data_IF_852499831594
#
_entry.id   IF_852499831594
#
_cell.length_a   1.000
_cell.length_b   1.000
_cell.length_c   1.000
_cell.angle_alpha   90.00
_cell.angle_beta   90.00
_cell.angle_gamma   90.00
#
_symmetry.space_group_name_H-M   'P 1'
#
loop_
_entity.id
_entity.type
_entity.pdbx_description
1 polymer ?
#
# COMPACT_ATOMS: atom_id res chain seq x y z
N UNK A 1 -27.21 9.24 -25.92
CA UNK A 1 -25.98 9.14 -27.03
C UNK A 1 -24.83 9.35 -25.51
N UNK A 2 -24.31 8.52 -25.24
CA UNK A 2 -23.13 9.14 -24.01
C UNK A 2 -21.87 9.63 -24.98
N UNK A 3 -20.98 10.63 -24.46
CA UNK A 3 -20.02 11.13 -25.25
C UNK A 3 -18.86 10.11 -25.28
N UNK A 4 -17.92 9.85 -26.05
CA UNK A 4 -16.78 9.01 -25.88
C UNK A 4 -16.02 9.52 -24.44
N UNK A 5 -15.03 8.69 -23.58
CA UNK A 5 -13.77 9.80 -23.24
C UNK A 5 -12.76 10.39 -23.92
N UNK A 6 -12.79 11.73 -23.53
CA UNK A 6 -12.04 12.53 -23.81
C UNK A 6 -10.61 11.71 -23.59
N UNK A 7 -9.58 11.19 -24.40
CA UNK A 7 -8.24 11.14 -24.20
C UNK A 7 -7.29 12.45 -24.34
N UNK A 8 -6.73 12.69 -22.94
CA UNK A 8 -6.03 13.86 -22.56
C UNK A 8 -4.82 14.17 -23.56
N UNK A 9 -4.71 14.43 -25.20
CA UNK A 9 -3.87 14.75 -26.09
C UNK A 9 -2.36 14.96 -25.54
N UNK A 10 -2.03 15.16 -24.09
CA UNK A 10 -0.78 15.52 -23.14
C UNK A 10 -0.02 14.18 -22.64
N UNK A 11 -0.29 13.68 -22.77
CA UNK A 11 0.05 12.30 -21.97
C UNK A 11 1.00 11.52 -23.36
N UNK A 12 2.61 11.22 -22.98
CA UNK A 12 3.22 10.81 -23.94
C UNK A 12 2.98 8.89 -23.69
N UNK A 13 2.47 8.55 -24.85
CA UNK A 13 1.49 7.45 -24.80
C UNK A 13 2.78 5.90 -24.15
N UNK A 14 2.36 5.06 -23.32
CA UNK A 14 3.32 4.03 -22.55
C UNK A 14 3.69 3.33 -24.05
N UNK A 15 4.75 2.78 -24.10
CA UNK A 15 5.63 2.09 -24.91
C UNK A 15 4.50 0.90 -24.58
N UNK A 16 4.12 0.64 -26.37
CA UNK A 16 2.75 -0.06 -26.63
C UNK A 16 2.86 -1.59 -25.94
N UNK A 17 3.34 -2.30 -25.13
CA UNK A 17 3.74 -3.28 -24.55
C UNK A 17 4.07 -3.70 -22.77
N UNK A 18 4.17 -2.41 -22.40
CA UNK A 18 4.25 -2.18 -20.81
C UNK A 18 2.68 -2.47 -19.98
N UNK A 19 2.56 -3.32 -19.24
CA UNK A 19 1.99 -3.17 -18.21
C UNK A 19 1.23 -2.15 -17.59
N UNK A 20 0.04 -1.69 -17.21
CA UNK A 20 -0.66 -0.55 -16.47
C UNK A 20 0.32 -0.80 -15.16
N UNK A 21 0.77 -0.10 -14.96
CA UNK A 21 1.61 0.23 -13.15
C UNK A 21 0.43 0.95 -12.44
N UNK A 22 0.18 0.19 -11.23
CA UNK A 22 -0.24 0.89 -10.22
C UNK A 22 0.93 0.56 -8.88
N UNK A 23 0.61 2.14 -8.43
CA UNK A 23 1.53 2.17 -6.71
C UNK A 23 0.60 1.63 -5.92
N UNK A 24 0.66 0.51 -5.30
CA UNK A 24 0.05 0.14 -4.38
C UNK A 24 0.40 0.75 -2.91
N UNK A 25 1.41 1.57 -2.71
CA UNK A 25 1.32 2.21 -1.21
C UNK A 25 1.97 3.99 -1.70
N UNK A 26 1.32 4.59 -1.23
CA UNK A 26 1.73 6.08 -1.51
C UNK A 26 1.01 6.83 -0.02
N UNK A 27 1.59 8.26 -0.39
CA UNK A 27 0.96 9.08 0.45
C UNK A 27 0.87 9.94 0.17
N UNK A 28 -0.20 11.10 0.94
CA UNK A 28 -0.21 12.49 0.62
C UNK A 28 -0.22 13.69 1.73
N UNK A 29 0.20 14.56 1.21
CA UNK A 29 0.08 15.53 2.44
C UNK A 29 -0.11 16.65 1.97
N UNK A 30 -1.52 17.28 2.47
CA UNK A 30 -1.45 18.90 2.07
C UNK A 30 -0.90 19.86 1.76
N UNK A 31 -1.24 21.14 1.28
CA UNK A 31 -0.27 22.06 1.04
C UNK A 31 -1.45 23.10 2.12
N UNK A 32 -2.31 23.02 2.12
CA UNK A 32 -4.00 23.57 2.87
C UNK A 32 -3.28 23.17 4.15
N UNK A 33 -3.02 23.31 5.50
CA UNK A 33 -2.85 23.16 6.49
C UNK A 33 -3.88 23.42 7.71
N UNK A 34 -4.60 24.59 6.96
CA UNK A 34 -5.48 25.26 7.67
C UNK A 34 -7.30 24.41 7.45
N UNK A 35 -7.29 24.11 6.29
CA UNK A 35 -7.76 23.08 6.01
C UNK A 35 -8.12 21.63 6.52
N UNK A 36 -6.97 21.35 6.08
CA UNK A 36 -6.03 20.00 6.39
C UNK A 36 -4.97 20.22 7.60
N UNK A 37 -5.40 20.21 8.85
CA UNK A 37 -4.56 20.39 9.73
C UNK A 37 -3.32 19.34 10.16
N UNK A 38 -2.36 19.54 10.06
CA UNK A 38 -0.91 18.42 10.10
C UNK A 38 -1.63 17.70 12.16
N UNK A 39 -1.76 16.86 12.02
CA UNK A 39 -1.27 15.84 13.36
C UNK A 39 -0.62 14.58 13.80
N UNK A 40 0.73 15.33 14.15
CA UNK A 40 1.61 14.54 14.06
C UNK A 40 1.64 13.16 15.27
N UNK A 41 1.73 12.24 14.71
CA UNK A 41 2.03 11.10 15.50
C UNK A 41 2.96 11.22 16.40
N UNK A 42 3.67 10.69 16.91
CA UNK A 42 5.26 10.21 17.94
C UNK A 42 5.57 8.64 16.82
N UNK A 43 5.58 8.97 15.84
CA UNK A 43 6.35 8.30 14.95
C UNK A 43 8.00 8.84 14.14
N UNK A 44 8.76 7.62 13.76
CA UNK A 44 9.57 7.75 13.44
C UNK A 44 9.75 8.56 12.38
N UNK A 45 10.40 10.02 12.10
CA UNK A 45 10.59 10.84 10.60
C UNK A 45 9.62 11.80 10.74
N UNK A 46 10.01 12.61 9.64
CA UNK A 46 8.94 14.05 9.42
C UNK A 46 8.83 14.45 7.85
N UNK A 47 8.87 13.09 7.32
CA UNK A 47 8.62 13.48 5.57
C UNK A 47 7.99 14.16 4.86
N UNK A 48 6.58 14.65 6.02
CA UNK A 48 5.19 15.10 5.64
C UNK A 48 6.21 16.88 6.03
N UNK A 49 7.09 17.10 6.64
CA UNK A 49 7.69 17.92 6.53
C UNK A 49 8.47 18.38 5.69
N UNK A 50 9.76 17.13 5.14
CA UNK A 50 11.34 17.53 4.55
C UNK A 50 10.45 17.39 3.10
N UNK A 51 9.65 16.25 2.43
CA UNK A 51 9.33 16.45 1.23
C UNK A 51 7.72 16.27 1.02
N UNK A 52 6.99 17.26 1.30
CA UNK A 52 5.30 16.81 1.34
C UNK A 52 4.49 16.60 0.15
N UNK A 53 4.05 15.78 -0.33
CA UNK A 53 3.78 16.04 -2.42
C UNK A 53 2.12 16.12 -1.81
N UNK A 54 1.30 16.86 -2.13
CA UNK A 54 0.04 16.98 -2.46
C UNK A 54 -0.42 16.12 -3.47
N UNK A 55 -2.19 15.85 -3.52
CA UNK A 55 -2.18 14.97 -4.26
C UNK A 55 -2.26 15.02 -5.69
N UNK A 56 -1.92 16.47 -6.26
CA UNK A 56 -1.55 17.47 -7.43
C UNK A 56 -0.73 16.70 -7.88
N UNK A 57 0.79 17.06 -7.21
CA UNK A 57 1.49 16.88 -7.39
C UNK A 57 2.03 15.29 -7.84
N UNK A 58 1.17 14.59 -6.88
CA UNK A 58 1.28 12.92 -6.97
C UNK A 58 0.76 12.79 -8.13
N UNK A 59 -0.23 13.26 -8.64
CA UNK A 59 -0.55 13.37 -10.15
C UNK A 59 0.40 13.08 -11.19
N UNK A 60 0.83 14.22 -10.90
CA UNK A 60 1.59 14.73 -12.14
C UNK A 60 3.00 14.03 -12.22
N UNK A 61 3.31 13.63 -11.02
CA UNK A 61 4.68 12.97 -10.96
C UNK A 61 4.56 11.23 -11.45
N UNK A 62 3.11 10.73 -11.32
CA UNK A 62 2.75 9.76 -11.98
C UNK A 62 2.35 9.51 -13.01
N UNK A 63 2.31 10.73 -13.93
CA UNK A 63 2.21 11.37 -15.60
C UNK A 63 3.37 11.27 -15.95
N UNK A 64 4.11 12.22 -15.43
CA UNK A 64 5.76 12.02 -15.86
C UNK A 64 5.94 10.52 -15.73
N UNK A 65 5.89 9.89 -15.04
CA UNK A 65 6.84 8.25 -14.48
C UNK A 65 6.04 6.79 -15.13
N UNK A 66 4.44 7.34 -15.75
CA UNK A 66 3.92 6.52 -16.70
C UNK A 66 3.00 5.26 -15.51
N UNK A 67 2.72 5.98 -14.62
CA UNK A 67 1.94 5.15 -13.38
C UNK A 67 0.48 5.89 -13.77
N UNK A 68 -0.36 4.43 -13.58
CA UNK A 68 -1.72 4.78 -14.28
C UNK A 68 -2.73 5.06 -12.72
N UNK A 69 -2.22 4.25 -11.97
CA UNK A 69 -3.38 4.35 -10.26
C UNK A 69 -2.28 4.22 -9.15
N UNK A 70 -3.05 4.84 -8.25
CA UNK A 70 -2.16 4.41 -7.01
C UNK A 70 -3.26 4.27 -5.67
N UNK A 71 -3.05 3.76 -4.73
CA UNK A 71 -3.55 3.69 -3.57
C UNK A 71 -2.90 4.37 -2.24
N UNK A 72 -3.66 5.87 -2.29
CA UNK A 72 -3.38 6.26 -1.26
C UNK A 72 -3.76 5.52 0.01
N UNK A 73 -2.45 5.58 0.82
CA UNK A 73 -2.15 4.97 2.06
C UNK A 73 -2.21 6.37 3.23
N UNK A 74 -3.20 6.09 4.13
CA UNK A 74 -3.42 7.18 4.30
C UNK A 74 -2.17 7.61 5.84
N UNK A 75 -1.92 8.73 5.76
CA UNK A 75 -0.13 9.19 6.31
C UNK A 75 -0.32 9.40 7.90
N UNK A 76 -0.47 7.90 8.50
CA UNK A 76 -0.59 7.88 9.81
C UNK A 76 0.60 9.04 10.71
N UNK A 77 1.92 9.33 10.06
CA UNK A 77 2.90 10.10 10.98
C UNK A 77 2.57 11.43 10.45
N UNK A 78 2.05 12.10 9.26
CA UNK A 78 1.44 13.25 9.15
C UNK A 78 -0.01 13.85 10.29
N UNK A 79 -0.94 12.91 9.89
CA UNK A 79 -2.55 13.21 10.31
C UNK A 79 -2.85 12.44 11.63
N UNK A 80 -2.42 11.49 11.98
CA UNK A 80 -2.70 10.95 12.98
C UNK A 80 -4.20 9.78 11.91
N UNK A 81 -4.85 9.80 12.79
CA UNK A 81 -6.35 9.21 12.36
C UNK A 81 -7.33 10.17 11.49
N UNK A 82 -7.20 11.28 10.83
CA UNK A 82 -7.61 12.31 10.03
C UNK A 82 -7.25 11.77 8.95
N UNK A 83 -8.35 11.27 7.98
CA UNK A 83 -8.60 10.43 6.79
C UNK A 83 -8.70 11.72 6.20
N UNK A 84 -9.60 12.68 6.56
CA UNK A 84 -9.99 13.46 5.73
C UNK A 84 -9.51 13.85 4.14
N UNK A 85 -7.74 14.05 4.31
CA UNK A 85 -6.84 14.74 2.88
C UNK A 85 -6.70 13.17 1.81
N UNK A 86 -6.56 12.17 2.19
CA UNK A 86 -6.68 11.25 1.83
C UNK A 86 -8.30 10.49 1.13
N UNK A 87 -9.40 11.03 1.77
CA UNK A 87 -10.54 10.80 1.27
C UNK A 87 -10.78 11.63 0.16
N UNK A 88 -10.77 12.72 0.41
CA UNK A 88 -11.12 13.99 -0.33
C UNK A 88 -9.82 14.09 -1.73
N UNK A 89 -8.76 13.68 -1.65
CA UNK A 89 -8.28 13.40 -3.08
C UNK A 89 -8.73 12.41 -3.68
N UNK A 90 -8.90 10.81 -2.86
CA UNK A 90 -9.22 9.77 -3.95
C UNK A 90 -10.65 10.21 -4.53
N UNK A 91 -11.54 11.32 -4.23
CA UNK A 91 -12.65 11.21 -4.74
C UNK A 91 -12.57 11.91 -5.22
N UNK A 92 -11.85 13.46 -5.41
CA UNK A 92 -11.77 14.48 -6.59
C UNK A 92 -10.60 13.57 -7.78
N UNK A 93 -9.72 12.57 -7.30
CA UNK A 93 -9.02 11.46 -8.77
C UNK A 93 -9.78 10.49 -8.71
N UNK A 94 -11.22 10.55 -8.71
CA UNK A 94 -11.67 9.11 -8.97
C UNK A 94 -10.70 8.04 -9.90
N UNK A 95 -10.75 8.24 -10.78
CA UNK A 95 -10.18 7.78 -11.88
C UNK A 95 -8.44 7.07 -11.67
N UNK A 96 -7.92 7.72 -11.40
CA UNK A 96 -6.32 7.95 -10.76
C UNK A 96 -6.15 6.96 -9.44
N UNK A 97 -7.10 7.11 -8.26
CA UNK A 97 -6.94 6.66 -7.07
C UNK A 97 -7.85 6.21 -6.30
N UNK A 98 -7.31 5.23 -5.42
CA UNK A 98 -8.86 4.58 -4.15
C UNK A 98 -7.72 4.96 -3.09
N UNK A 99 -8.21 4.67 -2.24
CA UNK A 99 -7.41 5.18 -0.63
C UNK A 99 -8.34 4.40 0.33
N UNK A 100 -6.87 3.97 1.69
CA UNK A 100 -7.17 3.15 2.35
C UNK A 100 -7.13 3.87 4.00
N UNK A 101 -8.09 4.01 4.46
CA UNK A 101 -8.48 4.80 5.95
C UNK A 101 -7.38 4.19 7.24
N UNK A 102 -6.67 5.35 8.29
CA UNK A 102 -6.28 4.30 9.54
C UNK A 102 -7.68 4.83 10.64
N UNK A 103 -7.61 4.44 11.50
CA UNK A 103 -8.57 4.35 12.48
C UNK A 103 -8.03 4.01 13.89
N UNK A 104 -8.39 4.84 14.77
CA UNK A 104 -7.65 3.60 15.93
C UNK A 104 -8.70 2.75 16.40
N UNK A 105 -7.94 1.51 16.58
CA UNK A 105 -8.46 0.42 16.37
C UNK A 105 -9.31 0.19 17.83
N UNK A 106 -8.30 0.79 18.84
CA UNK A 106 -9.10 0.48 20.51
C UNK A 106 -10.03 1.36 20.70
N UNK A 107 -10.32 2.53 20.29
CA UNK A 107 -11.81 3.21 20.49
C UNK A 107 -13.19 2.83 20.63
N UNK A 108 -13.90 2.87 21.25
CA UNK A 108 -15.01 2.38 21.40
C UNK A 108 -15.79 2.56 20.25
N UNK A 109 -15.70 3.80 19.46
CA UNK A 109 -16.40 3.93 17.82
C UNK A 109 -15.61 3.02 16.74
N UNK A 110 -14.93 2.58 16.76
CA UNK A 110 -13.77 2.00 15.57
C UNK A 110 -14.80 1.43 14.61
N UNK A 111 -15.66 0.68 15.04
CA UNK A 111 -16.44 0.19 13.91
C UNK A 111 -17.71 1.31 13.16
N UNK A 112 -17.78 2.20 13.89
CA UNK A 112 -18.50 3.13 13.49
C UNK A 112 -17.44 4.48 12.70
N UNK A 113 -16.45 4.75 12.93
CA UNK A 113 -15.40 4.98 11.95
C UNK A 113 -14.89 4.31 10.93
N UNK A 114 -14.56 3.42 11.06
CA UNK A 114 -14.73 2.24 9.91
C UNK A 114 -15.99 2.27 8.66
N UNK A 115 -16.94 2.21 9.45
CA UNK A 115 -18.00 2.36 8.15
C UNK A 115 -18.48 3.81 7.63
N UNK A 116 -18.13 4.53 8.14
CA UNK A 116 -17.94 6.21 7.76
C UNK A 116 -17.01 6.53 6.55
N UNK A 117 -15.72 5.83 7.09
CA UNK A 117 -14.86 5.88 5.84
C UNK A 117 -14.70 5.05 4.57
N UNK A 118 -15.47 4.05 4.42
CA UNK A 118 -15.92 3.01 3.58
C UNK A 118 -17.08 3.40 3.13
N UNK A 119 -18.08 3.46 3.77
CA UNK A 119 -19.60 3.61 3.19
C UNK A 119 -19.69 5.13 2.73
N UNK A 120 -19.42 6.23 3.90
CA UNK A 120 -19.87 7.56 3.93
C UNK A 120 -18.67 8.22 2.92
N UNK A 121 -17.12 7.73 2.95
CA UNK A 121 -16.52 8.79 2.04
C UNK A 121 -15.64 8.09 0.90
N UNK A 122 -16.04 6.83 0.59
CA UNK A 122 -15.49 5.88 -0.48
C UNK A 122 -14.44 5.30 -0.52
N UNK A 123 -14.21 5.62 0.99
CA UNK A 123 -12.72 4.88 0.86
C UNK A 123 -12.61 3.16 0.74
N UNK A 124 -11.30 2.66 0.32
CA UNK A 124 -12.29 0.91 -0.13
C UNK A 124 -10.96 -0.34 0.84
N UNK A 125 -10.21 0.63 1.65
CA UNK A 125 -9.54 0.04 2.63
C UNK A 125 -8.39 -0.12 3.72
N UNK A 126 -8.37 -0.25 4.76
CA UNK A 126 -7.58 -0.28 5.88
C UNK A 126 -6.94 -0.32 6.12
N UNK A 127 -5.71 0.42 7.03
CA UNK A 127 -4.41 0.14 7.13
C UNK A 127 -4.65 -0.26 8.53
N UNK A 128 -3.99 -1.05 8.95
CA UNK A 128 -3.92 -1.35 10.09
C UNK A 128 -2.24 -1.44 10.67
N UNK A 129 -2.75 -0.16 11.43
CA UNK A 129 -0.56 -0.03 12.10
C UNK A 129 -0.56 -0.05 13.50
N UNK A 130 0.05 -1.66 13.40
CA UNK A 130 -0.02 -2.61 14.42
C UNK A 130 1.21 -2.31 15.27
N UNK A 131 1.91 -1.25 15.48
CA UNK A 131 3.15 -1.26 15.82
C UNK A 131 3.17 -1.29 17.20
N UNK A 132 4.10 -2.54 18.10
CA UNK A 132 4.12 -2.38 18.88
C UNK A 132 5.83 -2.31 19.47
N UNK A 133 5.98 -1.19 20.79
CA UNK A 133 7.47 -1.16 21.28
C UNK A 133 7.62 -1.91 21.78
N UNK A 134 6.66 -2.15 22.78
CA UNK A 134 6.91 -3.83 23.97
C UNK A 134 5.63 -4.79 23.94
N UNK A 135 5.85 -5.51 24.21
CA UNK A 135 4.77 -6.79 24.85
C UNK A 135 4.20 -7.51 22.96
N UNK A 136 2.91 -8.24 23.22
CA UNK A 136 1.88 -8.26 22.20
C UNK A 136 1.42 -6.80 21.70
N UNK A 137 1.15 -7.09 20.68
CA UNK A 137 -0.07 -5.76 19.95
C UNK A 137 -1.53 -6.31 19.94
N UNK A 138 -2.04 -5.21 19.59
CA UNK A 138 -3.48 -5.62 19.46
C UNK A 138 -3.64 -6.42 18.13
N UNK A 139 -2.82 -6.78 17.71
CA UNK A 139 -3.11 -7.77 16.46
C UNK A 139 -3.74 -8.97 16.76
N UNK A 140 -2.97 -9.37 17.66
CA UNK A 140 -3.80 -10.71 18.09
C UNK A 140 -5.04 -11.02 19.56
N UNK A 141 -5.09 -9.49 19.54
CA UNK A 141 -6.30 -8.96 21.07
C UNK A 141 -7.30 -9.33 20.21
N UNK A 142 -8.13 -10.72 20.99
CA UNK A 142 -9.69 -10.63 20.40
C UNK A 142 -10.68 -9.60 20.35
N UNK A 143 -10.27 -8.13 21.19
CA UNK A 143 -11.11 -7.17 21.46
C UNK A 143 -10.98 -6.47 19.78
N UNK A 144 -10.16 -6.52 19.10
CA UNK A 144 -9.91 -6.25 17.95
C UNK A 144 -10.61 -6.63 16.30
N UNK A 145 -11.25 -8.19 16.68
CA UNK A 145 -11.64 -8.99 15.81
C UNK A 145 -12.86 -8.23 15.11
N UNK A 146 -13.83 -7.47 16.18
CA UNK A 146 -14.80 -7.27 15.40
C UNK A 146 -14.68 -5.57 14.24
N UNK A 147 -12.96 -5.12 14.45
CA UNK A 147 -12.95 -4.16 12.95
C UNK A 147 -12.28 -5.00 11.55
N UNK A 148 -11.61 -6.55 12.03
CA UNK A 148 -11.64 -7.57 10.90
C UNK A 148 -12.31 -7.79 10.20
N UNK A 149 -13.70 -8.45 10.90
CA UNK A 149 -15.14 -8.71 11.01
C UNK A 149 -15.83 -7.87 10.28
N UNK A 150 -15.84 -6.33 10.69
CA UNK A 150 -16.76 -5.36 9.99
C UNK A 150 -16.07 -5.07 8.59
N UNK A 151 -14.48 -4.75 8.42
CA UNK A 151 -13.52 -4.65 7.54
C UNK A 151 -14.25 -5.28 6.15
N UNK A 152 -14.19 -7.06 6.33
CA UNK A 152 -14.90 -7.97 5.41
C UNK A 152 -16.07 -7.81 5.07
N UNK A 153 -16.75 -7.58 6.15
CA UNK A 153 -18.22 -7.49 6.00
C UNK A 153 -18.74 -6.15 4.66
N UNK A 154 -17.52 -4.81 5.00
CA UNK A 154 -17.34 -3.65 4.01
C UNK A 154 -16.88 -4.15 2.75
N UNK A 155 -16.35 -5.13 2.55
CA UNK A 155 -14.98 -5.60 1.15
C UNK A 155 -13.98 -4.30 1.51
N UNK A 156 -14.14 -4.02 2.89
CA UNK A 156 -12.66 -2.92 3.04
C UNK A 156 -11.25 -3.77 2.72
N UNK A 157 -10.40 -3.70 1.54
CA UNK A 157 -9.33 -4.22 1.63
C UNK A 157 -8.26 -4.26 3.36
N UNK A 158 -7.63 -5.03 3.66
CA UNK A 158 -7.10 -5.28 5.08
C UNK A 158 -5.49 -4.90 4.55
N UNK A 159 -4.84 -3.71 5.14
CA UNK A 159 -3.18 -3.44 4.80
C UNK A 159 -3.23 -3.51 6.45
N UNK A 160 -1.81 -4.41 6.43
CA UNK A 160 -1.41 -4.25 7.85
C UNK A 160 0.25 -4.01 7.48
N UNK A 161 0.84 -2.95 8.87
CA UNK A 161 1.98 -2.62 9.08
C UNK A 161 2.29 -2.68 10.60
N UNK A 162 3.42 -3.90 10.22
CA UNK A 162 4.05 -4.49 11.62
C UNK A 162 5.19 -4.27 11.35
N UNK A 163 6.45 -5.32 11.99
CA UNK A 163 7.78 -4.89 12.21
C UNK A 163 8.12 -6.28 12.34
N UNK A 164 9.15 -6.66 12.38
CA UNK A 164 9.61 -8.08 11.71
C UNK A 164 9.62 -8.97 12.87
N UNK A 165 9.69 -8.52 14.82
CA UNK A 165 9.06 -9.20 15.75
C UNK A 165 7.71 -9.53 15.87
N UNK A 166 6.43 -9.37 14.83
CA UNK A 166 5.60 -9.49 15.22
C UNK A 166 4.76 -10.33 14.01
N UNK A 167 5.89 -11.25 13.13
CA UNK A 167 5.36 -12.09 11.98
C UNK A 167 4.46 -13.14 12.52
N UNK A 168 5.31 -13.76 14.16
CA UNK A 168 4.18 -14.63 14.60
C UNK A 168 2.84 -14.38 15.17
N UNK A 169 2.47 -12.95 15.14
CA UNK A 169 0.97 -11.88 15.73
C UNK A 169 0.77 -12.21 13.94
N UNK A 170 1.00 -11.81 13.35
CA UNK A 170 0.68 -11.74 12.17
C UNK A 170 -0.12 -13.39 11.53
N UNK A 171 1.02 -14.39 11.94
CA UNK A 171 0.55 -15.79 11.55
C UNK A 171 -0.26 -16.11 11.89
N UNK A 172 -0.31 -15.93 13.37
CA UNK A 172 -2.12 -16.54 14.74
C UNK A 172 -2.91 -15.27 13.59
N UNK A 173 -3.21 -14.22 13.51
CA UNK A 173 -4.00 -13.42 12.68
C UNK A 173 -4.23 -13.63 11.39
N UNK A 174 -3.67 -14.14 10.28
CA UNK A 174 -3.78 -15.17 9.21
C UNK A 174 -4.89 -16.08 9.14
N UNK A 175 -4.50 -17.14 9.99
CA UNK A 175 -4.93 -18.31 10.54
C UNK A 175 -6.25 -18.29 11.15
N UNK A 176 -6.34 -17.27 11.79
CA UNK A 176 -7.99 -16.42 12.45
C UNK A 176 -8.50 -16.07 11.35
N UNK A 177 -8.70 -15.39 10.34
CA UNK A 177 -9.16 -15.16 9.35
C UNK A 177 -8.70 -15.38 7.61
N UNK A 178 -8.58 -16.77 7.59
CA UNK A 178 -7.93 -17.36 6.57
C UNK A 178 -8.89 -17.18 4.98
N UNK A 179 -10.19 -16.28 5.12
CA UNK A 179 -10.63 -16.10 4.01
C UNK A 179 -10.99 -14.50 3.61
N UNK A 180 -10.37 -13.69 4.60
CA UNK A 180 -9.78 -12.31 4.39
C UNK A 180 -8.66 -12.22 3.84
N UNK A 181 -8.07 -11.84 2.70
CA UNK A 181 -7.39 -11.13 2.29
C UNK A 181 -6.58 -9.92 2.99
N UNK A 182 -5.32 -10.25 2.82
CA UNK A 182 -4.53 -9.41 3.78
C UNK A 182 -3.15 -8.87 2.75
N UNK A 183 -3.13 -7.33 2.81
CA UNK A 183 -1.69 -7.09 2.40
C UNK A 183 -0.78 -6.82 3.35
N UNK A 184 0.57 -7.55 3.17
CA UNK A 184 1.65 -6.61 4.07
C UNK A 184 2.46 -5.57 3.53
N UNK A 185 2.35 -4.17 4.20
CA UNK A 185 3.29 -3.69 4.25
C UNK A 185 4.52 -3.74 4.06
N UNK A 186 5.98 -3.32 2.65
CA UNK A 186 7.03 -3.55 2.97
C UNK A 186 7.44 -4.95 3.47
N UNK A 187 7.01 -6.19 3.38
CA UNK A 187 7.04 -7.19 3.77
C UNK A 187 7.71 -7.02 5.20
N UNK A 188 7.03 -6.57 6.26
CA UNK A 188 7.21 -6.49 7.56
C UNK A 188 8.94 -5.51 8.10
N UNK A 189 9.38 -5.14 7.20
CA UNK A 189 10.76 -4.61 6.42
C UNK A 189 11.73 -6.11 7.42
N UNK A 190 11.12 -7.02 7.26
CA UNK A 190 11.90 -8.56 7.34
C UNK A 190 13.34 -9.00 6.28
N UNK A 191 13.62 -8.07 5.26
CA UNK A 191 14.27 -8.82 4.56
C UNK A 191 15.57 -8.26 4.68
N UNK A 192 15.83 -7.77 5.72
CA UNK A 192 16.79 -6.73 6.00
C UNK A 192 17.97 -8.02 6.44
N UNK A 193 17.54 -8.87 7.43
CA UNK A 193 17.77 -10.09 8.24
C UNK A 193 17.69 -11.36 7.92
N UNK A 194 18.91 -12.00 7.71
CA UNK A 194 18.29 -13.77 7.63
C UNK A 194 17.16 -14.43 7.78
N UNK A 195 17.11 -14.40 9.28
CA UNK A 195 16.41 -14.90 10.44
C UNK A 195 14.67 -14.32 10.47
N UNK A 196 14.93 -13.32 10.00
CA UNK A 196 13.21 -12.46 9.93
C UNK A 196 13.00 -12.82 8.38
N UNK A 197 13.89 -12.90 7.64
CA UNK A 197 13.26 -13.13 6.18
C UNK A 197 13.05 -14.67 6.38
N UNK A 198 13.45 -15.89 6.74
CA UNK A 198 13.23 -16.99 6.87
C UNK A 198 11.52 -16.99 7.21
N UNK A 199 11.35 -15.94 8.48
CA UNK A 199 9.97 -16.36 9.28
C UNK A 199 9.15 -15.90 8.35
N UNK A 200 9.57 -14.41 7.31
CA UNK A 200 8.68 -14.23 6.46
C UNK A 200 8.23 -14.89 5.31
N UNK A 201 8.78 -16.00 4.98
CA UNK A 201 8.77 -16.79 3.35
C UNK A 201 8.04 -18.05 4.23
N UNK A 202 8.12 -18.28 5.44
CA UNK A 202 7.32 -19.57 6.48
C UNK A 202 5.83 -18.69 5.99
N UNK A 203 5.31 -17.53 5.80
CA UNK A 203 3.83 -17.24 6.14
C UNK A 203 3.08 -17.26 4.30
N UNK A 204 3.95 -17.59 2.84
CA UNK A 204 3.73 -17.64 2.19
C UNK A 204 3.04 -18.98 1.97
N UNK A 205 2.64 -19.95 3.43
CA UNK A 205 1.76 -20.94 3.65
C UNK A 205 0.06 -20.06 3.80
N UNK A 206 -0.03 -18.87 3.69
CA UNK A 206 -1.33 -18.04 4.45
C UNK A 206 -1.86 -17.91 2.61
N UNK A 207 -2.62 -18.84 1.68
CA UNK A 207 -3.15 -17.86 0.61
C UNK A 207 -3.90 -16.92 0.70
N UNK A 208 -4.48 -16.51 1.72
CA UNK A 208 -4.68 -14.90 2.16
C UNK A 208 -3.94 -13.61 2.34
N UNK A 209 -2.57 -14.11 2.27
CA UNK A 209 -1.64 -12.92 2.78
C UNK A 209 -0.93 -12.92 1.29
N UNK A 210 -0.74 -11.59 0.71
CA UNK A 210 -0.40 -10.87 0.01
C UNK A 210 0.41 -9.47 0.43
N UNK A 211 1.86 -9.48 -0.17
CA UNK A 211 3.42 -8.57 -0.24
C UNK A 211 3.09 -7.11 -0.79
N UNK A 212 3.21 -6.33 -0.22
CA UNK A 212 3.59 -4.84 -0.84
C UNK A 212 4.92 -4.92 -0.95
N UNK A 213 5.77 -5.43 -2.14
CA UNK A 213 7.20 -5.05 -2.11
C UNK A 213 7.76 -3.48 -2.70
N UNK A 214 7.69 -2.41 -1.72
CA UNK A 214 7.84 -1.28 -1.94
C UNK A 214 9.20 -0.95 -1.92
N UNK A 215 9.98 -0.12 -1.86
CA UNK A 215 11.26 0.78 -2.45
C UNK A 215 11.71 0.05 -0.97
N UNK A 216 11.08 0.50 0.40
CA UNK A 216 12.22 -0.12 1.34
C UNK A 216 12.59 -1.75 1.03
N UNK A 217 11.74 -2.93 0.92
CA UNK A 217 12.57 -3.94 0.33
C UNK A 217 13.61 -3.97 -0.86
N UNK A 218 12.95 -3.08 -1.97
CA UNK A 218 14.02 -3.41 -2.87
C UNK A 218 15.58 -2.80 -2.77
N UNK A 219 15.74 -1.64 -1.78
CA UNK A 219 16.80 -1.12 -1.63
C UNK A 219 17.51 -2.07 -0.25
N UNK A 220 16.85 -3.00 0.58
CA UNK A 220 17.64 -3.82 1.68
C UNK A 220 17.57 -5.16 0.73
N UNK A 221 17.41 -5.51 -0.42
CA UNK A 221 17.41 -6.26 -1.04
C UNK A 221 18.39 -6.45 -1.67
N UNK A 222 18.89 -4.76 -2.81
CA UNK A 222 20.08 -4.66 -3.52
C UNK A 222 21.17 -4.33 -2.40
N UNK A 223 20.91 -3.95 -1.20
CA UNK A 223 22.13 -3.77 0.05
C UNK A 223 22.73 -5.55 0.20
N UNK A 224 21.76 -6.28 0.75
CA UNK A 224 22.06 -7.51 1.27
C UNK A 224 22.15 -8.30 0.40
N UNK A 225 21.90 -8.75 -0.89
CA UNK A 225 21.74 -9.63 -1.95
C UNK A 225 22.88 -9.19 -3.05
N UNK A 226 22.83 -8.14 -2.68
CA UNK A 226 23.49 -7.08 -4.56
C UNK A 226 22.46 -6.84 -5.42
N UNK A 227 21.41 -7.47 -5.14
CA UNK A 227 20.44 -7.39 -6.45
C UNK A 227 19.01 -7.90 -5.75
N UNK A 228 18.24 -6.26 -6.31
CA UNK A 228 16.58 -6.04 -5.69
C UNK A 228 16.30 -7.29 -6.62
N UNK A 229 16.61 -7.50 -8.21
CA UNK A 229 15.60 -8.25 -8.66
C UNK A 229 15.85 -10.09 -8.33
N UNK A 230 17.14 -10.46 -8.19
CA UNK A 230 16.94 -11.84 -7.56
C UNK A 230 16.41 -11.92 -6.11
N UNK A 231 16.26 -10.52 -5.18
CA UNK A 231 14.86 -11.10 -3.91
C UNK A 231 13.76 -11.13 -4.86
N UNK A 232 13.62 -10.41 -5.50
CA UNK A 232 12.05 -10.08 -6.23
C UNK A 232 11.19 -11.59 -7.02
N UNK A 233 12.60 -12.04 -7.76
CA UNK A 233 12.14 -13.58 -8.55
C UNK A 233 12.12 -14.42 -7.13
N UNK A 234 12.82 -14.32 -6.48
CA UNK A 234 12.42 -15.55 -4.81
C UNK A 234 10.85 -14.70 -4.24
N UNK A 235 10.61 -13.86 -3.87
CA UNK A 235 9.41 -13.90 -3.51
C UNK A 235 8.41 -14.21 -4.27
N UNK A 236 8.35 -13.96 -5.71
CA UNK A 236 7.65 -14.87 -7.08
C UNK A 236 7.61 -16.14 -6.57
N UNK A 237 8.79 -16.86 -6.39
CA UNK A 237 8.85 -18.31 -6.19
C UNK A 237 7.84 -19.17 -5.43
N UNK A 238 8.09 -18.26 -4.07
CA UNK A 238 7.86 -18.50 -3.01
C UNK A 238 6.16 -18.19 -2.57
N UNK A 239 5.92 -16.69 -3.19
CA UNK A 239 4.63 -16.27 -2.89
C UNK A 239 3.58 -16.27 -4.35
N UNK A 240 4.12 -16.64 -5.31
CA UNK A 240 3.74 -16.40 -6.64
C UNK A 240 3.46 -14.89 -6.93
N UNK A 241 3.23 -14.52 -8.07
CA UNK A 241 3.71 -12.96 -8.51
C UNK A 241 1.78 -12.50 -8.32
N UNK A 242 1.01 -13.40 -8.17
CA UNK A 242 -0.50 -12.85 -7.63
C UNK A 242 -0.82 -12.46 -6.67
N UNK A 243 0.05 -12.89 -5.36
CA UNK A 243 0.49 -12.34 -4.14
C UNK A 243 1.56 -11.37 -3.77
N UNK A 244 1.65 -10.76 -5.09
CA UNK A 244 2.71 -9.55 -4.99
C UNK A 244 2.37 -8.31 -5.96
N UNK A 245 2.47 -6.97 -5.02
CA UNK A 245 2.43 -5.90 -5.68
C UNK A 245 3.40 -4.69 -5.11
N UNK A 246 3.53 -3.93 -6.36
CA UNK A 246 4.70 -3.01 -6.38
C UNK A 246 4.11 -1.23 -5.28
N UNK A 247 4.76 -0.89 -4.41
CA UNK A 247 4.58 0.57 -4.20
C UNK A 247 5.68 1.26 -4.05
N UNK A 248 5.93 2.85 -4.48
CA UNK A 248 6.42 3.51 -4.04
C UNK A 248 7.59 3.53 -3.05
N UNK A 249 6.11 3.75 -1.86
CA UNK A 249 5.92 4.49 -0.24
C UNK A 249 6.34 6.11 -0.86
N UNK A 250 6.09 6.40 -1.85
CA UNK A 250 6.34 7.95 -1.94
C UNK A 250 5.22 8.53 -1.14
N UNK A 251 5.33 10.07 -0.61
CA UNK A 251 6.67 11.16 -0.43
C UNK A 251 7.15 10.96 0.90
N UNK A 252 6.75 9.51 1.64
CA UNK A 252 7.58 9.01 2.91
C UNK A 252 9.32 8.92 2.56
N UNK A 253 9.26 7.87 1.65
CA UNK A 253 10.21 7.81 0.76
C UNK A 253 10.68 9.04 -0.67
N UNK A 254 11.86 9.36 -0.06
CA UNK A 254 11.89 10.80 -0.69
C UNK A 254 13.31 10.60 -0.90
N UNK A 255 14.35 10.12 -0.61
CA UNK A 255 15.66 10.12 -1.21
C UNK A 255 16.05 10.22 -2.37
N UNK A 256 15.16 9.88 -3.54
CA UNK A 256 14.98 10.20 -4.54
C UNK A 256 14.04 10.30 -5.36
N UNK A 257 13.64 11.22 -6.48
CA UNK A 257 12.67 11.55 -7.16
C UNK A 257 11.66 10.21 -6.97
N UNK A 258 10.27 10.74 -7.42
CA UNK A 258 8.94 9.45 -7.89
C UNK A 258 9.69 8.99 -9.29
N UNK A 259 10.02 9.25 -9.77
CA UNK A 259 10.36 8.88 -11.33
C UNK A 259 12.00 7.86 -11.40
N UNK A 260 12.49 7.87 -10.50
CA UNK A 260 13.76 7.21 -9.90
C UNK A 260 13.06 6.02 -9.01
N UNK A 261 12.22 5.98 -8.24
CA UNK A 261 11.48 5.19 -7.55
C UNK A 261 10.95 4.16 -8.53
N UNK A 262 10.08 4.28 -9.19
CA UNK A 262 9.09 3.52 -10.56
C UNK A 262 10.13 3.31 -11.79
N UNK A 263 11.59 3.88 -11.26
CA UNK A 263 12.62 3.39 -12.59
C UNK A 263 13.06 2.12 -11.91
N UNK A 264 13.63 1.73 -10.70
CA UNK A 264 13.99 0.81 -9.42
C UNK A 264 13.25 0.03 -9.94
N UNK A 265 11.79 0.11 -9.48
CA UNK A 265 10.76 -1.06 -9.74
C UNK A 265 10.92 -1.37 -10.98
N UNK A 266 10.87 -1.21 -12.21
CA UNK A 266 10.90 -1.65 -13.86
C UNK A 266 11.97 -2.22 -13.64
N UNK A 267 13.10 -1.77 -13.18
CA UNK A 267 14.48 -2.92 -12.98
C UNK A 267 14.65 -3.92 -12.41
N UNK A 268 14.05 -4.11 -10.84
CA UNK A 268 13.90 -4.90 -10.03
C UNK A 268 13.21 -6.14 -10.49
N UNK A 269 12.08 -5.41 -11.09
CA UNK A 269 11.05 -6.70 -11.94
C UNK A 269 11.35 -6.94 -13.01
N UNK A 270 12.16 -6.50 -13.78
CA UNK A 270 12.67 -6.35 -15.27
C UNK A 270 12.99 -8.13 -15.46
N UNK A 271 13.36 -9.04 -14.76
CA UNK A 271 13.34 -10.58 -14.90
C UNK A 271 12.25 -11.69 -14.30
N UNK A 272 11.31 -10.99 -14.34
CA UNK A 272 9.74 -12.06 -14.30
C UNK A 272 9.13 -11.78 -15.76
N UNK A 273 8.56 -12.59 -16.01
CA UNK A 273 7.50 -12.97 -17.26
C UNK A 273 6.58 -11.46 -17.59
N UNK A 274 6.55 -11.85 -18.82
CA UNK A 274 5.41 -10.51 -18.86
C UNK A 274 3.66 -10.75 -17.78
N UNK A 275 3.89 -12.08 -17.76
CA UNK A 275 2.61 -11.95 -17.07
C UNK A 275 2.52 -11.89 -15.58
N UNK A 276 3.60 -12.91 -14.92
CA UNK A 276 4.11 -12.30 -13.27
C UNK A 276 4.35 -11.01 -13.33
N UNK A 277 4.84 -9.97 -14.15
CA UNK A 277 5.11 -8.34 -14.29
C UNK A 277 4.07 -8.29 -14.10
N UNK A 278 2.35 -8.18 -15.07
CA UNK A 278 1.91 -7.82 -15.33
C UNK A 278 0.88 -8.03 -13.60
N UNK A 279 0.76 -9.02 -13.56
CA UNK A 279 0.07 -9.34 -11.99
C UNK A 279 0.68 -8.59 -11.02
N UNK A 280 2.25 -8.44 -10.63
CA UNK A 280 2.80 -7.69 -9.91
C UNK A 280 2.60 -6.04 -9.62
N UNK A 281 2.26 -5.56 -11.29
CA UNK A 281 2.48 -4.03 -11.64
C UNK A 281 0.79 -3.39 -11.42
N UNK A 282 0.09 -4.64 -11.62
CA UNK A 282 -1.43 -4.17 -11.18
C UNK A 282 -2.47 -5.25 -11.11
N UNK A 283 -2.07 -6.61 -11.59
CA UNK A 283 -3.54 -7.34 -12.02
C UNK A 283 -3.99 -7.63 -10.62
N UNK A 284 -2.84 -8.29 -9.61
CA UNK A 284 -3.25 -8.20 -8.10
C UNK A 284 -3.80 -7.03 -7.21
N UNK A 285 -3.52 -5.74 -7.67
CA UNK A 285 -3.97 -4.91 -6.99
C UNK A 285 -5.56 -4.36 -7.30
N UNK A 286 -5.67 -4.57 -8.80
CA UNK A 286 -7.09 -4.53 -9.28
C UNK A 286 -8.12 -5.60 -8.81
N UNK A 287 -7.22 -6.57 -8.66
CA UNK A 287 -8.65 -7.69 -7.90
C UNK A 287 -8.80 -7.45 -6.56
N UNK A 288 -7.99 -7.20 -5.76
CA UNK A 288 -7.88 -6.75 -4.25
C UNK A 288 -8.86 -5.45 -4.16
N UNK A 289 -8.67 -4.40 -4.90
CA UNK A 289 -9.38 -3.27 -4.99
C UNK A 289 -10.07 -3.13 -6.37
N UNK A 290 -11.00 -3.71 -6.22
CA UNK A 290 -11.76 -3.00 -7.99
C UNK A 290 -12.55 -2.19 -8.60
N UNK A 291 -12.28 -1.21 -7.52
CA UNK A 291 -12.60 0.11 -8.01
C UNK A 291 -11.35 0.66 -9.04
N UNK A 292 -10.20 0.18 -8.66
CA UNK A 292 -9.38 0.59 -9.59
C UNK A 292 -9.51 -0.19 -11.13
N UNK A 293 -10.01 -1.55 -11.28
CA UNK A 293 -10.09 -1.83 -11.92
C UNK A 293 -11.38 -1.45 -13.39
N UNK A 294 -12.79 -1.01 -12.61
CA UNK A 294 -13.60 -0.30 -12.63
C UNK A 294 -13.80 1.18 -13.49
N UNK A 295 -12.15 1.74 -13.47
CA UNK A 295 -11.33 3.14 -14.07
C UNK A 295 -10.24 2.91 -14.88
N UNK A 296 -10.04 1.90 -15.37
CA UNK A 296 -9.21 1.31 -16.17
C UNK A 296 -9.72 1.03 -17.87
#
# INVERSE_FOLDING_TARGET
>A
MKRPPSSDPSRPGSPVNEPALVDTHTHVVSSDHERYPLSPRKLSGTWYLDAPASAAELVAAMDKSGVDQAILVQGVGAYSFDNRYAADAAMANSRRFTAACCIDVEAENALEMLSYWIDGRGMTGIRLFALASEGPSWLIDPRTDPVWERATELAAHIIVTILPRQLDELDHTLARFPETPVSLDHCAFALAEPETATRLFELARHPNLHLKVSTHVLDDAARQEGSARLMVRRLVDEFGAERLMWGSDYCQTHDRSYAELVAFAREAFGGLTPAERTACFSGTARRLWPTLADQA
#
